data_IF_131824033007
#
_entry.id   IF_131824033007
#
_cell.length_a   1.000
_cell.length_b   1.000
_cell.length_c   1.000
_cell.angle_alpha   90.00
_cell.angle_beta   90.00
_cell.angle_gamma   90.00
#
_symmetry.space_group_name_H-M   'P 1'
#
loop_
_entity.id
_entity.type
_entity.pdbx_description
1 polymer ?
#
# COMPACT_ATOMS: atom_id res chain seq x y z
N UNK A 1 -15.88 -7.40 -21.91
CA UNK A 1 -16.11 -5.92 -22.11
C UNK A 1 -16.57 -5.51 -21.39
N UNK A 2 -17.15 -5.97 -20.49
CA UNK A 2 -18.04 -4.95 -19.19
C UNK A 2 -16.58 -5.40 -18.14
N UNK A 3 -15.97 -5.99 -17.84
CA UNK A 3 -14.87 -5.99 -17.23
C UNK A 3 -13.68 -4.98 -17.25
N UNK A 4 -13.71 -4.69 -18.40
CA UNK A 4 -12.30 -3.50 -19.04
C UNK A 4 -12.87 -1.96 -18.78
N UNK A 5 -13.97 -1.90 -19.09
CA UNK A 5 -14.55 -0.57 -19.04
C UNK A 5 -14.99 -0.79 -17.26
N UNK A 6 -14.95 -1.48 -16.31
CA UNK A 6 -15.04 -1.50 -15.02
C UNK A 6 -13.61 -1.03 -14.71
N UNK A 7 -12.98 -1.31 -14.59
CA UNK A 7 -11.71 -1.20 -14.75
C UNK A 7 -11.19 -0.05 -14.93
N UNK A 8 -10.90 0.38 -16.29
CA UNK A 8 -11.19 2.03 -16.43
C UNK A 8 -11.65 3.04 -15.84
N UNK A 9 -12.96 2.62 -15.45
CA UNK A 9 -13.69 3.73 -14.04
C UNK A 9 -12.84 3.50 -13.10
N UNK A 10 -12.21 2.39 -12.68
CA UNK A 10 -11.54 2.61 -11.61
C UNK A 10 -10.64 3.49 -11.21
N UNK A 11 -9.76 3.18 -12.28
CA UNK A 11 -8.75 3.84 -12.67
C UNK A 11 -9.01 5.71 -12.66
N UNK A 12 -9.86 5.96 -13.38
CA UNK A 12 -10.26 6.87 -13.58
C UNK A 12 -10.86 7.99 -12.39
N UNK A 13 -11.23 7.33 -12.08
CA UNK A 13 -11.88 7.52 -10.32
C UNK A 13 -10.80 8.04 -9.26
N UNK A 14 -9.88 7.02 -9.41
CA UNK A 14 -8.41 6.62 -8.38
C UNK A 14 -7.73 8.01 -8.86
N UNK A 15 -7.33 8.39 -10.29
CA UNK A 15 -6.71 9.66 -10.57
C UNK A 15 -7.54 10.83 -10.79
N UNK A 16 -8.72 10.63 -10.40
CA UNK A 16 -9.50 12.13 -10.22
C UNK A 16 -9.03 13.02 -10.06
N UNK A 17 -8.40 13.00 -8.55
CA UNK A 17 -8.17 14.24 -7.93
C UNK A 17 -6.36 14.34 -7.98
N UNK A 18 -5.75 15.38 -7.86
CA UNK A 18 -4.45 15.79 -7.39
C UNK A 18 -3.72 15.30 -6.50
N UNK A 19 -4.85 14.92 -4.95
CA UNK A 19 -4.07 14.03 -3.96
C UNK A 19 -4.32 12.92 -4.29
N UNK A 20 -5.43 12.03 -4.60
CA UNK A 20 -4.99 10.71 -5.34
C UNK A 20 -4.03 10.20 -6.02
N UNK A 21 -3.90 11.13 -7.60
CA UNK A 21 -2.60 10.96 -8.17
C UNK A 21 -1.43 10.97 -7.19
N UNK A 22 -1.47 12.32 -6.65
CA UNK A 22 0.32 11.63 -5.68
C UNK A 22 0.27 11.04 -5.11
N UNK A 23 -0.21 10.42 -4.13
CA UNK A 23 -0.56 8.96 -3.41
C UNK A 23 -0.21 8.10 -3.96
N UNK A 24 -0.94 7.91 -5.21
CA UNK A 24 -0.27 6.33 -6.37
C UNK A 24 1.15 6.27 -6.91
N UNK A 25 1.18 7.70 -7.14
CA UNK A 25 2.84 7.83 -7.88
C UNK A 25 3.83 8.03 -6.47
N UNK A 26 3.19 8.70 -5.45
CA UNK A 26 4.46 8.19 -4.14
C UNK A 26 4.52 6.57 -4.09
N UNK A 27 3.10 5.72 -3.84
CA UNK A 27 3.56 4.22 -3.73
C UNK A 27 3.57 3.40 -4.70
N UNK A 28 3.61 4.21 -6.29
CA UNK A 28 4.27 3.49 -7.00
C UNK A 28 5.70 3.27 -6.55
N UNK A 29 6.25 4.71 -6.59
CA UNK A 29 7.65 4.93 -6.57
C UNK A 29 8.66 4.03 -5.11
N UNK A 30 7.88 4.25 -4.15
CA UNK A 30 7.71 2.89 -3.11
C UNK A 30 7.88 1.58 -3.26
N UNK A 31 7.03 1.28 -4.04
CA UNK A 31 7.03 0.06 -4.45
C UNK A 31 7.55 -0.42 -5.32
N UNK A 32 7.89 0.12 -6.23
CA UNK A 32 9.26 -0.46 -7.03
C UNK A 32 10.52 -0.45 -6.77
N UNK A 33 10.83 0.71 -5.18
CA UNK A 33 11.85 0.47 -4.91
C UNK A 33 11.74 -0.96 -4.01
N UNK A 34 11.01 -0.82 -3.52
CA UNK A 34 11.04 -2.28 -2.30
C UNK A 34 10.93 -3.75 -2.84
N UNK A 35 10.56 -3.62 -4.26
CA UNK A 35 10.54 -5.17 -5.42
C UNK A 35 12.29 -4.67 -6.38
N UNK A 36 12.82 -3.44 -6.44
CA UNK A 36 14.36 -3.41 -6.42
C UNK A 36 15.09 -4.03 -5.38
N UNK A 37 15.03 -3.60 -3.42
CA UNK A 37 15.36 -4.30 -2.52
C UNK A 37 14.97 -6.24 -2.57
N UNK A 38 14.24 -6.11 -2.95
CA UNK A 38 13.93 -7.71 -2.73
C UNK A 38 14.61 -8.31 -3.49
N UNK A 39 14.58 -8.05 -4.93
CA UNK A 39 15.28 -8.54 -6.16
C UNK A 39 16.95 -8.35 -5.91
N UNK A 40 17.58 -8.02 -4.84
CA UNK A 40 18.79 -7.06 -4.78
C UNK A 40 19.22 -6.59 -5.45
N UNK A 41 18.47 -5.55 -6.26
CA UNK A 41 19.11 -4.94 -7.27
C UNK A 41 19.47 -3.43 -6.35
N UNK A 42 19.21 -2.94 -5.42
CA UNK A 42 19.33 -1.97 -4.89
C UNK A 42 19.49 -2.58 -2.94
N UNK A 43 20.39 -1.54 -2.39
CA UNK A 43 20.89 -1.57 -1.25
C UNK A 43 20.32 -0.45 -0.52
N UNK A 44 19.38 -0.76 0.42
CA UNK A 44 18.35 0.19 1.58
C UNK A 44 17.85 -0.52 2.59
N UNK A 45 17.93 0.15 3.80
CA UNK A 45 17.24 -0.37 4.83
C UNK A 45 15.90 -0.74 5.47
N UNK A 46 15.43 -1.62 4.03
CA UNK A 46 13.76 -1.86 3.98
C UNK A 46 12.90 -0.68 4.30
N UNK A 47 13.46 0.13 4.04
CA UNK A 47 12.69 1.10 4.38
C UNK A 47 11.42 1.66 3.46
N UNK A 48 11.78 1.47 1.83
CA UNK A 48 11.03 1.46 0.89
C UNK A 48 9.39 0.58 1.17
N UNK A 49 9.83 -0.73 1.02
CA UNK A 49 9.12 -1.67 1.69
C UNK A 49 8.30 -1.37 2.52
N UNK A 50 8.58 -0.92 3.81
CA UNK A 50 7.95 -0.80 4.83
C UNK A 50 7.26 0.77 5.15
N UNK A 51 7.71 1.54 4.22
CA UNK A 51 6.51 3.02 4.06
C UNK A 51 5.66 2.26 3.11
N UNK A 52 5.91 1.44 1.53
CA UNK A 52 4.72 0.85 0.79
C UNK A 52 3.72 0.01 1.91
N UNK A 53 4.10 -0.85 3.03
CA UNK A 53 3.60 -1.46 3.82
C UNK A 53 2.22 0.01 4.63
N UNK A 54 3.15 0.70 5.08
CA UNK A 54 1.98 1.58 6.14
C UNK A 54 1.08 2.21 4.78
N UNK A 55 1.58 2.99 3.77
CA UNK A 55 0.88 3.25 2.93
C UNK A 55 -0.48 2.87 2.42
N UNK A 56 0.23 1.43 2.32
CA UNK A 56 -1.31 0.06 2.02
C UNK A 56 -1.98 -0.47 3.43
N UNK A 57 -1.92 0.21 4.49
CA UNK A 57 -1.83 -0.39 6.00
C UNK A 57 -3.67 -1.04 6.44
N UNK A 58 -4.53 -0.16 5.45
CA UNK A 58 -5.53 -1.04 5.58
C UNK A 58 -6.39 -2.65 5.34
N UNK A 59 -4.93 -2.72 4.40
CA UNK A 59 -4.91 -4.10 3.75
C UNK A 59 -3.88 -4.79 4.02
N UNK A 60 -2.83 -4.09 5.52
CA UNK A 60 -2.03 -5.10 5.67
C UNK A 60 -1.93 -6.00 7.02
N UNK A 61 -3.46 -5.77 7.39
CA UNK A 61 -3.91 -6.38 8.45
C UNK A 61 -4.14 -8.44 7.56
N UNK A 62 -4.40 -8.15 6.03
CA UNK A 62 -4.63 -9.13 5.30
C UNK A 62 -3.27 -10.16 5.42
N UNK A 63 -2.10 -9.04 5.11
CA UNK A 63 -0.54 -9.58 4.83
C UNK A 63 -0.55 -10.14 6.42
N UNK A 64 -0.54 -9.62 7.57
CA UNK A 64 -0.32 -9.97 8.65
C UNK A 64 -0.78 -11.37 9.31
N UNK A 65 -2.19 -11.92 8.76
CA UNK A 65 -2.47 -12.87 8.92
C UNK A 65 -1.75 -13.90 7.87
N UNK A 66 -1.49 -13.60 6.65
CA UNK A 66 -0.59 -14.58 5.87
C UNK A 66 0.51 -14.99 6.77
N UNK A 67 1.42 -14.09 7.11
CA UNK A 67 2.59 -13.94 8.14
C UNK A 67 2.36 -15.18 9.40
N UNK A 68 1.35 -14.70 10.07
CA UNK A 68 0.60 -15.43 11.32
C UNK A 68 0.43 -16.68 10.80
N UNK A 69 -0.25 -17.19 9.43
CA UNK A 69 -0.43 -18.53 9.08
C UNK A 69 1.16 -18.95 9.06
N UNK A 70 1.71 -18.44 7.92
CA UNK A 70 3.89 -18.89 8.03
C UNK A 70 4.12 -19.37 9.36
N UNK A 71 4.22 -18.46 10.40
CA UNK A 71 4.67 -18.89 12.15
C UNK A 71 3.70 -20.34 12.15
N UNK A 72 2.59 -20.46 11.95
CA UNK A 72 2.24 -22.08 11.86
C UNK A 72 2.82 -22.64 11.04
N UNK A 73 2.83 -22.50 9.88
CA UNK A 73 3.72 -23.58 9.17
C UNK A 73 5.02 -23.65 9.46
N UNK A 74 5.48 -22.98 9.92
CA UNK A 74 6.70 -23.29 10.77
C UNK A 74 7.06 -23.83 11.84
N UNK A 75 6.21 -23.94 12.75
CA UNK A 75 5.66 -25.07 13.40
C UNK A 75 5.26 -26.40 13.11
N UNK A 76 5.02 -25.97 12.15
CA UNK A 76 4.54 -28.00 11.55
C UNK A 76 5.12 -28.27 10.73
N UNK A 77 6.14 -27.50 10.00
CA UNK A 77 6.92 -28.32 9.07
C UNK A 77 8.77 -28.05 9.13
N UNK A 78 9.12 -27.88 10.64
CA UNK A 78 10.05 -27.44 11.51
C UNK A 78 11.09 -26.27 10.32
N UNK A 79 10.93 -26.13 9.21
CA UNK A 79 12.10 -24.53 8.49
C UNK A 79 10.30 -24.18 7.90
N UNK A 80 11.20 -22.67 7.58
CA UNK A 80 10.46 -21.69 7.29
C UNK A 80 10.62 -21.42 5.46
N UNK A 81 9.61 -22.13 4.90
CA UNK A 81 9.47 -21.85 3.56
C UNK A 81 9.53 -20.90 3.11
N UNK A 82 9.20 -19.47 3.35
CA UNK A 82 9.25 -18.34 2.87
C UNK A 82 10.99 -17.58 3.28
N UNK A 83 11.63 -18.06 4.49
CA UNK A 83 12.56 -17.46 4.50
C UNK A 83 13.86 -18.38 3.23
N UNK A 84 13.61 -19.74 3.31
CA UNK A 84 14.49 -20.28 2.62
C UNK A 84 14.02 -20.07 0.75
N UNK A 85 12.66 -19.68 0.49
CA UNK A 85 12.27 -19.79 -1.02
C UNK A 85 13.13 -18.25 -1.66
N UNK A 86 13.53 -18.18 -2.38
CA UNK A 86 14.26 -17.21 -3.07
C UNK A 86 12.87 -16.03 -3.61
N UNK A 87 13.29 -14.68 -3.21
CA UNK A 87 12.71 -13.69 -3.21
C UNK A 87 11.97 -13.54 -4.52
N UNK A 88 12.42 -13.60 -5.95
CA UNK A 88 12.00 -13.51 -6.98
C UNK A 88 10.08 -14.17 -7.36
N UNK A 89 10.15 -15.05 -6.29
CA UNK A 89 8.99 -16.06 -6.20
C UNK A 89 7.69 -15.35 -5.50
N UNK A 90 8.19 -14.29 -4.44
CA UNK A 90 6.75 -13.93 -4.09
C UNK A 90 7.08 -12.33 -4.36
N UNK A 91 8.11 -11.74 -4.97
CA UNK A 91 7.58 -10.06 -5.76
C UNK A 91 6.57 -9.69 -6.61
N UNK A 92 6.95 -10.68 -7.29
CA UNK A 92 5.10 -10.78 -8.02
C UNK A 92 3.80 -10.34 -7.20
N UNK A 93 3.77 -11.46 -6.24
CA UNK A 93 2.38 -11.60 -5.55
C UNK A 93 2.32 -9.86 -4.90
N UNK A 94 3.65 -9.62 -4.27
CA UNK A 94 3.97 -8.26 -3.27
C UNK A 94 3.48 -7.40 -4.52
N UNK A 95 3.60 -7.18 -5.41
CA UNK A 95 4.14 -6.23 -6.74
C UNK A 95 2.15 -5.95 -7.17
N UNK A 96 1.29 -7.03 -6.93
CA UNK A 96 0.00 -7.08 -7.21
C UNK A 96 -0.75 -6.44 -6.28
N UNK A 97 0.13 -6.98 -5.06
CA UNK A 97 -0.55 -6.66 -3.78
C UNK A 97 -0.77 -5.06 -3.61
N UNK A 98 0.33 -4.39 -3.72
CA UNK A 98 0.39 -2.99 -3.22
C UNK A 98 0.00 -2.25 -4.30
N UNK A 99 -0.35 -2.67 -5.71
CA UNK A 99 -1.00 -2.01 -6.86
C UNK A 99 -2.57 -2.07 -6.54
N UNK A 100 -2.71 -2.87 -6.38
CA UNK A 100 -4.46 -2.90 -6.03
C UNK A 100 -5.15 -2.60 -4.64
N UNK A 101 -3.67 -2.44 -3.84
CA UNK A 101 -4.24 -1.63 -2.42
C UNK A 101 -4.02 -0.39 -2.39
N UNK A 102 -2.88 0.33 -2.85
CA UNK A 102 -3.02 1.61 -3.34
C UNK A 102 -3.94 2.12 -4.16
N UNK A 103 -4.62 0.62 -5.22
CA UNK A 103 -5.48 1.89 -6.19
C UNK A 103 -7.36 1.75 -5.27
N UNK A 104 -7.19 0.89 -4.32
CA UNK A 104 -8.60 0.50 -3.53
C UNK A 104 -8.19 1.98 -2.44
N UNK A 105 -7.20 2.19 -2.21
CA UNK A 105 -7.10 3.41 -0.77
C UNK A 105 -7.37 4.84 -1.28
N UNK A 106 -6.71 4.95 -2.76
CA UNK A 106 -6.74 6.03 -3.58
C UNK A 106 -8.54 6.34 -4.05
N UNK A 107 -8.99 5.58 -4.20
CA UNK A 107 -10.91 5.71 -4.15
C UNK A 107 -11.33 5.82 -3.12
N UNK A 108 -11.31 5.36 -1.94
CA UNK A 108 -11.36 5.29 -0.46
C UNK A 108 -10.80 7.06 -0.35
N UNK A 109 -9.64 7.35 -0.14
CA UNK A 109 -9.35 8.72 -0.01
C UNK A 109 -10.24 10.03 -1.24
N UNK A 110 -10.33 9.65 -2.47
CA UNK A 110 -11.76 10.52 -3.53
C UNK A 110 -12.79 10.14 -2.83
N UNK A 111 -13.42 9.23 -2.04
CA UNK A 111 -14.87 9.25 -1.89
C UNK A 111 -14.78 9.97 -0.64
N UNK A 112 -13.80 10.07 0.38
CA UNK A 112 -13.79 10.96 1.12
C UNK A 112 -13.31 11.93 1.09
N UNK A 113 -12.60 12.86 0.84
CA UNK A 113 -12.35 14.25 -0.22
C UNK A 113 -13.49 14.66 -0.32
N UNK A 114 -14.79 14.31 -1.79
CA UNK A 114 -15.58 14.30 -2.08
C UNK A 114 -16.67 14.49 -1.02
N UNK A 115 -16.68 13.90 0.09
CA UNK A 115 -17.56 13.82 1.36
C UNK A 115 -17.38 14.77 1.98
N UNK A 116 -16.36 15.37 2.11
CA UNK A 116 -15.39 16.45 2.96
C UNK A 116 -15.86 17.68 2.15
N UNK A 117 -15.86 17.78 0.78
CA UNK A 117 -15.95 19.26 0.52
C UNK A 117 -17.37 19.76 -0.14
N UNK A 118 -18.46 18.67 0.59
CA UNK A 118 -20.17 18.94 0.35
C UNK A 118 -20.34 19.56 1.40
N UNK A 119 -19.41 19.68 2.48
CA UNK A 119 -19.91 20.31 4.32
C UNK A 119 -18.98 21.56 4.43
N UNK A 120 -20.27 22.31 4.44
CA UNK A 120 -20.04 24.02 4.62
C UNK A 120 -19.11 24.33 5.69
N UNK A 121 -18.11 25.07 5.32
CA UNK A 121 -17.16 25.61 6.77
C UNK A 121 -15.78 24.56 6.75
N UNK A 122 -15.82 23.45 6.07
CA UNK A 122 -14.77 22.71 5.65
C UNK A 122 -13.66 22.50 4.81
N UNK A 123 -12.14 22.69 5.38
CA UNK A 123 -11.36 22.96 4.68
C UNK A 123 -11.27 21.79 3.54
N UNK A 124 -10.72 22.21 2.10
CA UNK A 124 -10.39 21.06 1.03
C UNK A 124 -9.13 20.38 1.77
N UNK A 125 -8.22 20.74 2.50
CA UNK A 125 -7.35 20.23 2.64
C UNK A 125 -7.00 19.45 4.11
N UNK A 126 -8.48 18.80 4.76
CA UNK A 126 -8.58 18.25 6.36
C UNK A 126 -8.18 17.08 5.53
N UNK A 127 -8.34 15.88 4.63
CA UNK A 127 -8.11 14.71 3.89
C UNK A 127 -6.90 14.61 3.67
N UNK A 128 -6.19 15.36 2.91
CA UNK A 128 -3.98 15.21 2.86
C UNK A 128 -3.82 15.46 4.03
N UNK A 129 -4.36 16.33 5.03
CA UNK A 129 -3.57 16.74 6.15
C UNK A 129 -3.68 15.56 7.22
N UNK A 130 -4.95 15.11 7.18
CA UNK A 130 -5.32 13.70 8.31
C UNK A 130 -4.46 12.56 7.63
N UNK A 131 -4.25 12.26 6.39
CA UNK A 131 -3.66 11.16 5.97
C UNK A 131 -2.01 11.34 6.26
N UNK A 132 -1.28 12.30 5.96
CA UNK A 132 -0.45 12.91 6.35
C UNK A 132 0.10 12.58 7.71
N UNK A 133 -0.42 13.08 8.91
CA UNK A 133 -0.41 12.60 10.29
C UNK A 133 -0.66 11.40 10.41
N UNK A 134 -1.72 10.81 10.16
CA UNK A 134 -1.29 9.52 10.39
C UNK A 134 -0.27 8.54 10.18
N UNK A 135 -0.02 9.05 8.35
CA UNK A 135 1.24 8.03 8.14
C UNK A 135 2.54 8.69 9.09
N UNK A 136 2.62 10.04 9.12
CA UNK A 136 3.54 10.03 10.21
C UNK A 136 3.67 9.90 11.47
N UNK A 137 2.55 9.80 12.02
CA UNK A 137 2.13 9.59 13.18
C UNK A 137 2.91 7.65 13.16
N UNK A 138 2.71 7.15 12.66
CA UNK A 138 3.01 4.99 12.25
C UNK A 138 4.14 5.52 12.27
N UNK A 139 4.73 6.20 11.20
CA UNK A 139 6.75 5.91 10.98
C UNK A 139 7.02 6.77 12.46
N UNK A 140 7.02 7.43 13.02
CA UNK A 140 7.56 8.01 14.30
C UNK A 140 7.38 6.57 15.08
N UNK A 141 6.21 6.25 15.27
CA UNK A 141 6.20 5.01 16.59
C UNK A 141 6.64 4.11 16.04
N UNK A 142 7.41 3.89 14.55
CA UNK A 142 8.22 2.45 14.36
C UNK A 142 9.21 3.05 14.49
N UNK A 143 9.96 4.11 14.81
CA UNK A 143 11.38 5.10 15.03
C UNK A 143 11.65 4.67 16.67
N UNK A 144 10.57 4.62 17.48
CA UNK A 144 10.33 4.54 18.69
C UNK A 144 11.10 3.22 18.95
#
# INVERSE_FOLDING_TARGET
MTATLRIRRVVEDATSDRTTGAYLGFVAVLGILASAEGLGLVDTDSTARFLTVILCMPWTLLVAAVVWLNDGFYWLLGHNFFADSPAWLFEPLWTVFWTVAALANARTIAALSRSVSRRPGVSPFLVPMSLLAIVSLIALLWRL
#
